data_IF_155192521319
#
_entry.id   IF_155192521319
#
_cell.length_a   1.000
_cell.length_b   1.000
_cell.length_c   1.000
_cell.angle_alpha   90.00
_cell.angle_beta   90.00
_cell.angle_gamma   90.00
#
_symmetry.space_group_name_H-M   'P 1'
#
loop_
_entity.id
_entity.type
_entity.pdbx_description
1 polymer ?
#
# COMPACT_ATOMS: atom_id res chain seq x y z
N UNK A 1 -1.89 -7.63 20.24
CA UNK A 1 -0.44 -7.18 21.28
C UNK A 1 -0.01 -6.35 20.02
N UNK A 2 0.33 -6.56 18.92
CA UNK A 2 1.85 -6.60 18.07
C UNK A 2 1.25 -5.69 16.79
N UNK A 3 -0.02 -5.15 17.05
CA UNK A 3 -0.18 -5.27 15.82
C UNK A 3 -0.07 -4.03 14.75
N UNK A 4 0.68 -2.97 15.27
CA UNK A 4 1.05 -1.78 15.16
C UNK A 4 2.79 -2.16 14.36
N UNK A 5 3.35 -3.01 14.63
CA UNK A 5 4.71 -4.05 14.14
C UNK A 5 4.28 -4.40 12.91
N UNK A 6 2.76 -5.31 13.01
CA UNK A 6 2.47 -6.02 11.59
C UNK A 6 1.92 -5.42 10.67
N UNK A 7 1.62 -3.55 11.34
CA UNK A 7 1.11 -2.39 10.34
C UNK A 7 2.85 -1.87 9.54
N UNK A 8 3.39 -2.14 10.61
CA UNK A 8 4.67 -1.54 9.86
C UNK A 8 5.57 -2.94 8.75
N UNK A 9 5.26 -4.12 9.22
CA UNK A 9 5.58 -5.17 8.18
C UNK A 9 5.02 -5.05 7.19
N UNK A 10 3.50 -4.89 6.98
CA UNK A 10 2.69 -4.30 5.89
C UNK A 10 3.20 -3.24 5.17
N UNK A 11 3.59 -2.14 5.71
CA UNK A 11 4.03 -0.70 5.27
C UNK A 11 5.20 -1.42 4.35
N UNK A 12 6.04 -1.65 4.92
CA UNK A 12 7.45 -2.35 4.35
C UNK A 12 7.38 -3.23 3.21
N UNK A 13 6.25 -3.79 3.39
CA UNK A 13 6.10 -4.97 2.53
C UNK A 13 5.55 -4.49 0.75
N UNK A 14 4.40 -3.70 0.85
CA UNK A 14 4.17 -2.98 -0.23
C UNK A 14 5.15 -1.31 -0.31
N UNK A 15 5.77 -0.75 0.24
CA UNK A 15 7.13 -0.20 -0.26
C UNK A 15 8.23 -0.70 -0.87
N UNK A 16 8.10 -2.00 -0.94
CA UNK A 16 9.41 -2.52 -1.73
C UNK A 16 8.94 -3.02 -2.90
N UNK A 17 7.46 -2.75 -3.64
CA UNK A 17 6.44 -2.46 -4.70
C UNK A 17 7.14 -1.44 -5.68
N UNK A 18 6.92 -0.38 -4.94
CA UNK A 18 7.38 0.81 -5.34
C UNK A 18 9.28 0.99 -5.85
N UNK A 19 9.80 0.35 -4.73
CA UNK A 19 10.74 0.30 -4.93
C UNK A 19 11.26 -0.83 -6.37
N UNK A 20 10.91 -1.85 -6.52
CA UNK A 20 11.24 -2.50 -7.98
C UNK A 20 10.75 -2.52 -8.81
N UNK A 21 9.68 -1.54 -8.62
CA UNK A 21 9.14 -0.66 -9.81
C UNK A 21 9.84 0.67 -10.30
N UNK A 22 11.09 0.93 -9.18
CA UNK A 22 11.71 2.27 -9.70
C UNK A 22 10.60 3.15 -9.83
N UNK A 23 9.46 4.01 -9.06
CA UNK A 23 8.77 4.56 -9.06
C UNK A 23 8.79 6.00 -7.96
N UNK A 24 8.73 7.13 -8.07
CA UNK A 24 8.66 8.53 -7.34
C UNK A 24 7.54 7.90 -6.73
N UNK A 25 7.73 7.56 -5.35
CA UNK A 25 7.30 7.69 -4.19
C UNK A 25 7.45 7.75 -3.03
N UNK A 26 5.97 8.22 -2.31
CA UNK A 26 6.23 8.82 -0.99
C UNK A 26 4.96 8.01 -0.37
N UNK A 27 5.42 8.12 1.12
CA UNK A 27 4.62 7.55 2.10
C UNK A 27 3.86 8.77 3.15
N UNK A 28 2.51 8.68 3.31
CA UNK A 28 2.03 9.56 4.16
C UNK A 28 1.07 9.01 5.55
N UNK A 29 1.31 9.29 6.61
CA UNK A 29 1.10 9.21 7.56
C UNK A 29 -0.24 9.90 7.62
N UNK A 30 -1.52 9.66 7.82
CA UNK A 30 -2.70 10.70 7.36
C UNK A 30 -3.04 10.78 9.09
N UNK A 31 -3.39 12.05 8.75
CA UNK A 31 -4.09 12.99 9.83
C UNK A 31 -5.18 12.79 10.51
N UNK A 32 -6.23 12.63 11.26
CA UNK A 32 -7.38 12.30 11.89
C UNK A 32 -8.69 13.19 10.78
N UNK A 33 -7.92 14.29 9.96
CA UNK A 33 -9.32 14.26 9.24
C UNK A 33 -9.12 13.64 7.71
N UNK A 34 -8.26 13.01 7.52
CA UNK A 34 -7.97 12.13 6.41
C UNK A 34 -8.31 11.09 6.14
N UNK A 35 -7.87 10.26 7.62
CA UNK A 35 -8.43 9.07 8.40
C UNK A 35 -10.00 8.79 8.45
N UNK A 36 -10.35 7.31 7.83
CA UNK A 36 -12.01 6.71 7.62
C UNK A 36 -12.43 6.64 8.96
N UNK A 37 -13.04 6.84 9.55
CA UNK A 37 -14.16 7.22 11.11
C UNK A 37 -13.46 5.66 11.61
N UNK A 38 -13.12 5.02 10.72
CA UNK A 38 -13.27 3.14 11.94
C UNK A 38 -11.42 3.24 12.25
N UNK A 39 -10.55 4.01 11.45
CA UNK A 39 -9.45 3.48 11.53
C UNK A 39 -8.33 4.56 12.62
N UNK A 40 -7.53 3.38 13.82
CA UNK A 40 -6.81 4.10 14.66
C UNK A 40 -5.31 4.66 13.66
N UNK A 41 -4.46 4.17 12.83
CA UNK A 41 -3.46 4.94 12.63
C UNK A 41 -4.20 4.29 10.56
N UNK A 42 -3.56 4.94 9.89
CA UNK A 42 -3.32 4.93 8.03
C UNK A 42 -1.96 5.60 7.55
N UNK A 43 -1.40 4.97 6.99
CA UNK A 43 -0.41 4.62 5.97
C UNK A 43 -0.96 5.36 4.20
N UNK A 44 -0.88 6.19 3.19
CA UNK A 44 -1.09 5.95 2.06
C UNK A 44 0.31 6.57 1.52
N UNK A 45 -0.03 5.48 0.28
CA UNK A 45 1.11 5.35 -0.24
C UNK A 45 0.81 6.30 -1.78
N UNK A 46 1.31 7.10 -2.14
CA UNK A 46 1.62 8.16 -3.33
C UNK A 46 2.33 8.00 -4.25
N UNK A 47 2.09 7.65 -5.59
CA UNK A 47 3.03 7.92 -6.76
C UNK A 47 3.05 9.34 -7.69
N UNK A 48 3.93 9.45 -7.84
CA UNK A 48 3.83 11.03 -8.60
C UNK A 48 3.69 10.68 -10.48
N UNK A 49 2.61 11.36 -10.70
CA UNK A 49 1.88 11.05 -11.82
C UNK A 49 2.53 12.13 -13.08
N UNK A 50 3.64 11.73 -13.92
CA UNK A 50 4.14 12.97 -14.96
C UNK A 50 3.38 13.71 -15.44
N UNK A 51 2.26 12.87 -16.01
CA UNK A 51 1.51 13.23 -16.99
C UNK A 51 0.44 14.40 -16.21
N UNK A 52 0.23 13.80 -15.28
CA UNK A 52 -0.85 14.98 -14.17
C UNK A 52 -0.03 16.22 -13.29
N UNK A 53 1.18 15.80 -13.32
CA UNK A 53 1.66 16.40 -12.38
C UNK A 53 1.35 16.96 -10.85
N UNK A 54 0.64 15.64 -10.70
CA UNK A 54 0.41 15.43 -9.25
C UNK A 54 0.57 14.56 -8.37
N UNK A 55 0.58 14.20 -7.13
CA UNK A 55 0.32 12.53 -6.28
C UNK A 55 -0.62 12.35 -6.45
N UNK A 56 -1.02 10.49 -6.75
CA UNK A 56 -1.97 9.55 -7.04
C UNK A 56 -1.51 8.71 -5.80
N UNK A 57 -2.63 8.23 -5.06
CA UNK A 57 -2.85 7.34 -3.75
C UNK A 57 -3.13 6.06 -4.24
N UNK A 58 -2.22 5.11 -4.51
CA UNK A 58 -2.15 3.55 -5.08
C UNK A 58 -2.18 2.60 -4.28
N UNK A 59 -1.94 2.99 -2.51
CA UNK A 59 -2.17 1.82 -1.55
C UNK A 59 -2.47 2.61 -0.65
N UNK A 60 -3.10 1.97 -0.05
CA UNK A 60 -3.59 2.72 1.75
C UNK A 60 -3.78 1.24 2.92
N UNK A 61 -2.83 1.51 3.81
CA UNK A 61 -2.33 0.44 4.98
C UNK A 61 -3.33 0.94 6.20
N UNK A 62 -4.23 0.25 6.73
CA UNK A 62 -4.34 1.05 8.15
C UNK A 62 -5.07 -0.28 9.31
N UNK A 63 -4.59 0.26 10.32
CA UNK A 63 -4.75 -0.81 11.40
C UNK A 63 -6.13 -0.13 12.27
N UNK A 64 -6.73 -0.79 12.56
CA UNK A 64 -8.54 -0.34 13.13
C UNK A 64 -8.50 -1.13 14.29
N UNK A 65 -7.47 -1.91 14.83
CA UNK A 65 -7.54 -1.80 16.42
C UNK A 65 -8.97 -3.13 16.44
N UNK A 66 -9.44 -2.37 17.25
CA UNK A 66 -10.78 -3.49 18.02
C UNK A 66 -11.98 -3.16 17.12
N UNK A 67 -12.36 -2.30 16.63
CA UNK A 67 -13.56 -1.60 15.98
C UNK A 67 -14.27 -2.55 15.37
N UNK A 68 -13.45 -3.23 14.30
CA UNK A 68 -14.09 -3.90 13.84
C UNK A 68 -14.33 -5.33 14.44
N UNK A 69 -13.11 -5.67 15.20
CA UNK A 69 -13.82 -6.84 15.63
C UNK A 69 -14.77 -6.84 17.05
N UNK A 70 -14.81 -5.86 17.78
CA UNK A 70 -16.04 -5.44 18.28
C UNK A 70 -17.44 -5.55 17.52
N UNK A 71 -17.76 -4.98 16.43
CA UNK A 71 -19.00 -5.35 15.51
C UNK A 71 -18.71 -6.96 14.88
N UNK A 72 -18.06 -7.34 14.82
CA UNK A 72 -18.32 -8.50 14.30
C UNK A 72 -17.92 -9.73 15.31
N UNK A 73 -17.81 -9.38 16.76
CA UNK A 73 -17.78 -10.08 17.66
C UNK A 73 -16.86 -11.08 18.30
N UNK A 74 -15.39 -10.90 17.07
CA UNK A 74 -14.31 -11.83 16.39
C UNK A 74 -13.34 -11.25 17.82
N UNK A 75 -13.37 -12.60 19.00
CA UNK A 75 -12.07 -12.68 19.81
C UNK A 75 -11.22 -13.57 19.78
N UNK A 76 -10.33 -13.57 20.90
CA UNK A 76 -9.14 -14.88 21.25
C UNK A 76 -9.09 -15.12 22.99
N UNK A 77 -9.18 -16.25 22.78
CA UNK A 77 -8.08 -16.08 24.42
C UNK A 77 -6.61 -16.37 24.61
N UNK A 78 -6.07 -15.07 24.93
CA UNK A 78 -4.86 -14.96 25.70
C UNK A 78 -4.06 -16.32 26.12
N UNK A 79 -2.75 -15.82 26.53
CA UNK A 79 -1.90 -17.05 27.37
C UNK A 79 -2.59 -17.14 28.80
N UNK A 80 -3.53 -16.68 29.26
CA UNK A 80 -4.14 -16.55 30.35
C UNK A 80 -5.06 -17.03 30.48
N UNK A 81 -5.82 -17.17 28.83
CA UNK A 81 -6.87 -17.66 29.12
C UNK A 81 -8.08 -16.74 29.11
N UNK A 82 -7.71 -15.59 29.21
CA UNK A 82 -8.46 -14.33 28.53
C UNK A 82 -9.33 -13.95 27.93
N UNK A 83 -10.42 -13.79 27.46
CA UNK A 83 -11.16 -13.34 26.04
C UNK A 83 -10.68 -11.90 26.08
N UNK A 84 -9.93 -11.72 24.78
CA UNK A 84 -9.87 -10.64 24.01
C UNK A 84 -10.56 -10.49 22.54
N UNK A 85 -10.76 -8.52 22.00
CA UNK A 85 -11.03 -8.61 21.09
C UNK A 85 -9.64 -8.70 20.14
N UNK A 86 -9.83 -8.81 18.99
CA UNK A 86 -8.28 -9.14 18.09
C UNK A 86 -8.73 -7.68 17.48
N UNK A 87 -7.52 -7.55 17.04
CA UNK A 87 -6.80 -6.10 16.47
C UNK A 87 -7.03 -6.65 14.95
N UNK A 88 -7.80 -5.99 13.99
CA UNK A 88 -7.93 -5.79 12.47
C UNK A 88 -7.24 -4.54 11.82
N UNK A 89 -6.18 -5.52 10.40
CA UNK A 89 -5.29 -4.72 9.79
C UNK A 89 -6.33 -4.97 8.50
N UNK A 90 -5.94 -3.59 7.66
CA UNK A 90 -6.34 -4.18 5.93
C UNK A 90 -5.53 -3.14 5.01
N UNK A 91 -5.05 -3.70 3.84
CA UNK A 91 -3.92 -2.53 3.07
C UNK A 91 -4.35 -3.27 1.30
N UNK A 92 -4.66 -2.56 1.09
CA UNK A 92 -4.42 -2.48 -0.59
C UNK A 92 -2.74 -2.93 -1.52
N UNK A 93 -2.73 -3.64 -1.59
CA UNK A 93 -1.09 -4.21 -2.47
C UNK A 93 -0.37 -3.06 -3.67
N UNK A 94 -1.63 -2.38 -4.25
CA UNK A 94 -1.61 -1.69 -5.10
C UNK A 94 -2.66 -1.27 -6.28
N UNK A 95 -3.84 -0.02 -6.39
CA UNK A 95 -4.35 0.25 -7.50
C UNK A 95 -4.00 0.27 -8.73
N UNK A 96 -4.19 -1.32 -9.19
CA UNK A 96 -3.81 -1.40 -10.71
C UNK A 96 -3.79 -0.41 -11.62
N UNK A 97 -4.90 0.13 -11.72
CA UNK A 97 -5.00 1.40 -13.23
C UNK A 97 -3.99 1.88 -12.85
N UNK A 98 -3.88 2.73 -11.45
CA UNK A 98 -3.15 3.74 -11.30
C UNK A 98 -1.68 3.83 -11.29
N UNK A 99 -1.06 2.74 -11.08
CA UNK A 99 0.49 1.95 -11.25
C UNK A 99 0.36 1.77 -12.71
N UNK A 100 -0.44 1.19 -13.17
CA UNK A 100 -0.28 0.92 -14.78
C UNK A 100 0.01 2.46 -15.43
N UNK A 101 -1.19 3.19 -14.96
CA UNK A 101 -0.47 4.74 -15.36
C UNK A 101 0.65 5.27 -15.07
N UNK A 102 0.96 5.28 -14.29
CA UNK A 102 2.69 5.47 -13.42
C UNK A 102 3.41 5.41 -14.05
N UNK A 103 3.97 4.28 -14.15
CA UNK A 103 4.59 2.61 -15.11
C UNK A 103 4.85 3.62 -16.55
N UNK A 104 3.72 4.04 -17.21
CA UNK A 104 3.48 4.16 -18.43
C UNK A 104 4.31 5.50 -18.47
N UNK A 105 3.68 6.25 -17.71
CA UNK A 105 3.94 8.02 -17.46
C UNK A 105 5.22 8.09 -17.24
N UNK A 106 6.11 7.26 -16.28
CA UNK A 106 7.44 7.73 -15.71
C UNK A 106 8.39 7.13 -16.20
N UNK A 107 8.38 6.47 -17.44
CA UNK A 107 9.46 5.16 -18.04
C UNK A 107 9.20 5.59 -19.47
N UNK A 108 8.38 6.55 -19.94
CA UNK A 108 8.80 6.84 -21.33
C UNK A 108 9.92 7.47 -21.87
N UNK A 109 10.44 6.99 -22.57
CA UNK A 109 11.60 7.52 -23.37
C UNK A 109 11.44 8.21 -24.76
N UNK A 110 12.44 8.44 -25.52
CA UNK A 110 11.83 8.74 -27.15
C UNK A 110 12.34 7.64 -27.88
N UNK A 111 12.66 6.00 -27.64
CA UNK A 111 12.14 4.82 -28.01
C UNK A 111 11.38 3.87 -27.67
N UNK A 112 10.37 4.67 -26.71
CA UNK A 112 9.46 3.85 -25.71
C UNK A 112 9.15 3.63 -24.68
N UNK A 113 8.58 2.86 -24.13
CA UNK A 113 8.65 2.85 -22.55
C UNK A 113 9.00 1.83 -22.09
N UNK A 114 10.44 2.10 -21.08
CA UNK A 114 11.31 1.25 -20.31
C UNK A 114 10.62 0.71 -19.40
N UNK A 115 10.87 -0.94 -19.16
CA UNK A 115 10.78 -1.89 -18.33
C UNK A 115 11.19 -1.86 -17.29
N UNK A 116 10.06 -2.15 -15.73
CA UNK A 116 12.17 -1.78 -14.59
C UNK A 116 11.74 -3.76 -14.58
N UNK A 117 13.00 -3.73 -14.19
CA UNK A 117 13.84 -5.26 -14.33
C UNK A 117 12.74 -6.10 -13.98
N UNK A 118 12.44 -6.05 -12.54
CA UNK A 118 11.44 -6.94 -12.36
C UNK A 118 10.22 -7.65 -13.27
N UNK A 119 9.64 -6.73 -14.23
CA UNK A 119 8.86 -7.07 -15.41
C UNK A 119 9.40 -7.84 -16.68
N UNK A 120 10.69 -7.92 -16.84
CA UNK A 120 11.40 -8.60 -17.72
C UNK A 120 11.45 -9.82 -18.23
N UNK A 121 11.19 -10.78 -17.30
CA UNK A 121 10.59 -11.90 -16.96
C UNK A 121 9.09 -12.21 -17.31
N UNK A 122 8.27 -11.53 -16.98
CA UNK A 122 7.08 -11.27 -17.74
C UNK A 122 6.88 -11.40 -18.61
N UNK A 123 7.17 -9.80 -19.38
CA UNK A 123 7.20 -9.23 -21.02
C UNK A 123 8.01 -10.67 -21.75
N UNK A 124 9.07 -10.74 -21.37
CA UNK A 124 10.17 -11.18 -22.21
C UNK A 124 11.08 -10.17 -23.02
N UNK A 125 10.63 -8.70 -22.73
CA UNK A 125 11.40 -7.84 -23.19
C UNK A 125 12.18 -7.01 -22.17
N UNK A 126 12.62 -5.72 -22.80
CA UNK A 126 12.75 -4.40 -21.43
C UNK A 126 12.21 -3.05 -21.92
N UNK A 127 11.61 -2.78 -23.24
CA UNK A 127 11.21 -1.86 -24.16
C UNK A 127 9.59 -2.33 -24.16
N UNK A 128 9.24 -1.09 -24.39
CA UNK A 128 6.88 -1.34 -24.99
C UNK A 128 7.50 -0.46 -26.16
N UNK A 129 7.69 -0.46 -27.72
CA UNK A 129 7.38 0.42 -28.58
C UNK A 129 6.08 0.32 -29.59
#
# INVERSE_FOLDING_TARGET
>A
ENSYAVLEEMVSHVENLFFFFQLPYRILHLCGGDMGFASALTYDFEVYSAAQQKWLEVSSVSNFESFQSTRMKTRYKDANGKTQLVHTLNGSSLALPRIVACLLENKQTAEGIVLPEVLHSYFGKHLIN
#
